data_IF_912541234732
#
_entry.id   IF_912541234732
#
_cell.length_a   1.000
_cell.length_b   1.000
_cell.length_c   1.000
_cell.angle_alpha   90.00
_cell.angle_beta   90.00
_cell.angle_gamma   90.00
#
_symmetry.space_group_name_H-M   'P 1'
#
loop_
_entity.id
_entity.type
_entity.pdbx_description
1 polymer ?
#
# COMPACT_ATOMS: atom_id res chain seq x y z
N UNK A 1 -20.51 -26.84 -22.65
CA UNK A 1 -20.89 -26.51 -20.86
C UNK A 1 -19.95 -26.70 -20.46
N UNK A 2 -19.46 -28.04 -20.05
CA UNK A 2 -18.04 -28.10 -19.57
C UNK A 2 -17.06 -27.97 -19.56
N UNK A 3 -16.72 -27.48 -21.01
CA UNK A 3 -15.34 -27.37 -21.78
C UNK A 3 -15.23 -26.02 -21.28
N UNK A 4 -16.43 -24.80 -21.42
CA UNK A 4 -15.88 -23.33 -21.12
C UNK A 4 -15.87 -23.29 -19.78
N UNK A 5 -16.29 -23.98 -18.77
CA UNK A 5 -16.33 -23.90 -17.20
C UNK A 5 -14.69 -24.37 -17.06
N UNK A 6 -14.52 -25.68 -17.71
CA UNK A 6 -13.14 -26.01 -17.42
C UNK A 6 -11.34 -25.00 -18.24
N UNK A 7 -11.97 -24.44 -19.21
CA UNK A 7 -11.31 -23.24 -19.41
C UNK A 7 -11.31 -22.02 -18.68
N UNK A 8 -12.53 -21.44 -18.07
CA UNK A 8 -12.48 -20.41 -17.46
C UNK A 8 -11.50 -20.61 -15.67
N UNK A 9 -11.93 -21.97 -15.35
CA UNK A 9 -11.21 -22.23 -14.27
C UNK A 9 -9.74 -22.49 -14.66
N UNK A 10 -8.71 -22.85 -15.71
CA UNK A 10 -7.65 -22.62 -16.40
C UNK A 10 -7.39 -21.21 -16.08
N UNK A 11 -8.14 -20.44 -16.66
CA UNK A 11 -7.16 -19.50 -17.10
C UNK A 11 -7.30 -18.35 -15.97
N UNK A 12 -8.27 -18.29 -15.26
CA UNK A 12 -8.88 -17.73 -13.88
C UNK A 12 -8.45 -18.03 -12.38
N UNK A 13 -7.98 -19.83 -12.55
CA UNK A 13 -8.24 -20.41 -10.94
C UNK A 13 -9.24 -19.96 -10.59
N UNK A 14 -10.45 -19.87 -10.51
CA UNK A 14 -11.75 -20.10 -9.97
C UNK A 14 -12.42 -21.29 -9.80
N UNK A 15 -12.70 -21.70 -9.05
CA UNK A 15 -13.42 -22.92 -8.48
C UNK A 15 -14.44 -23.08 -9.37
N UNK A 16 -15.19 -24.45 -9.45
CA UNK A 16 -15.94 -24.97 -10.60
C UNK A 16 -17.45 -24.02 -10.06
N UNK A 17 -17.87 -23.66 -9.33
CA UNK A 17 -19.01 -22.82 -8.66
C UNK A 17 -18.77 -21.62 -9.33
N UNK A 18 -17.74 -20.95 -8.45
CA UNK A 18 -17.50 -19.70 -9.43
C UNK A 18 -17.72 -19.53 -10.94
N UNK A 19 -16.64 -19.94 -11.43
CA UNK A 19 -16.86 -20.41 -13.05
C UNK A 19 -18.31 -20.71 -13.50
N UNK A 20 -19.13 -21.90 -12.83
CA UNK A 20 -20.38 -21.69 -13.62
C UNK A 20 -21.38 -20.37 -12.99
N UNK A 21 -21.01 -19.90 -12.29
CA UNK A 21 -21.99 -18.68 -11.76
C UNK A 21 -21.32 -17.48 -12.57
N UNK A 22 -20.20 -17.42 -12.79
CA UNK A 22 -19.47 -16.20 -13.46
C UNK A 22 -20.40 -16.41 -15.01
N UNK A 23 -20.22 -17.62 -15.37
CA UNK A 23 -20.52 -18.34 -17.03
C UNK A 23 -22.20 -17.26 -17.01
N UNK A 24 -23.03 -17.90 -16.07
CA UNK A 24 -24.74 -17.97 -16.35
C UNK A 24 -24.64 -16.22 -16.41
N UNK A 25 -24.20 -15.54 -15.34
CA UNK A 25 -24.19 -14.31 -15.38
C UNK A 25 -23.38 -13.26 -16.46
N UNK A 26 -22.97 -13.93 -17.22
CA UNK A 26 -22.25 -13.26 -18.87
C UNK A 26 -23.08 -13.92 -19.86
N UNK A 27 -23.92 -14.52 -20.00
CA UNK A 27 -24.88 -15.28 -20.95
C UNK A 27 -23.52 -16.33 -21.49
N UNK A 28 -22.79 -16.88 -20.87
CA UNK A 28 -22.35 -17.98 -21.88
C UNK A 28 -20.86 -17.59 -22.35
N UNK A 29 -20.81 -16.29 -22.22
CA UNK A 29 -19.16 -15.71 -22.71
C UNK A 29 -18.11 -15.78 -21.97
N UNK A 30 -17.13 -16.62 -22.25
CA UNK A 30 -15.98 -16.78 -21.69
C UNK A 30 -15.09 -15.31 -21.69
N UNK A 31 -15.10 -14.62 -22.62
CA UNK A 31 -14.24 -13.17 -22.49
C UNK A 31 -14.70 -12.46 -21.39
N UNK A 32 -15.81 -11.98 -21.15
CA UNK A 32 -16.16 -11.65 -19.63
C UNK A 32 -16.94 -12.06 -19.24
N UNK A 33 -16.95 -13.29 -18.93
CA UNK A 33 -16.52 -14.05 -17.54
C UNK A 33 -15.28 -14.06 -17.04
N UNK A 34 -14.63 -14.14 -17.97
CA UNK A 34 -12.92 -13.80 -17.43
C UNK A 34 -12.59 -12.37 -17.11
N UNK A 35 -13.71 -11.29 -17.56
CA UNK A 35 -12.98 -9.86 -17.05
C UNK A 35 -13.71 -9.68 -15.59
N UNK A 36 -14.99 -10.51 -15.40
CA UNK A 36 -16.04 -10.12 -14.15
C UNK A 36 -15.50 -11.25 -13.26
N UNK A 37 -14.90 -12.32 -12.88
CA UNK A 37 -14.30 -13.01 -12.29
C UNK A 37 -13.96 -12.44 -10.90
N UNK A 38 -13.04 -11.26 -11.44
CA UNK A 38 -12.23 -10.93 -10.31
C UNK A 38 -12.85 -9.52 -9.67
N UNK A 39 -14.11 -9.39 -10.35
CA UNK A 39 -15.19 -8.21 -9.49
C UNK A 39 -15.99 -9.21 -8.53
N UNK A 40 -16.56 -10.70 -9.02
CA UNK A 40 -17.72 -11.36 -8.28
C UNK A 40 -16.60 -11.90 -7.14
N UNK A 41 -15.24 -12.17 -6.83
CA UNK A 41 -14.60 -12.81 -6.27
C UNK A 41 -14.03 -11.65 -4.90
N UNK A 42 -15.02 -11.68 -3.90
CA UNK A 42 -14.77 -11.15 -2.63
C UNK A 42 -14.02 -11.61 -2.37
N UNK A 43 -12.51 -11.60 -2.48
CA UNK A 43 -11.37 -12.61 -1.61
C UNK A 43 -10.76 -11.74 -1.21
N UNK A 44 -10.85 -10.29 -0.70
CA UNK A 44 -9.85 -9.28 -0.34
C UNK A 44 -10.34 -8.64 0.70
N UNK A 45 -9.60 -8.72 1.83
CA UNK A 45 -10.47 -8.22 3.29
C UNK A 45 -9.38 -7.14 3.56
N UNK A 46 -9.99 -5.79 4.08
CA UNK A 46 -9.49 -4.62 4.11
C UNK A 46 -9.36 -4.54 5.52
N UNK A 47 -8.73 -4.67 6.96
CA UNK A 47 -9.09 -4.19 7.97
C UNK A 47 -8.00 -3.29 8.47
N UNK A 48 -9.47 -1.92 8.68
CA UNK A 48 -9.09 -0.91 9.30
C UNK A 48 -9.10 -0.56 10.64
N UNK A 49 -7.64 0.12 11.52
CA UNK A 49 -8.02 -0.08 13.10
C UNK A 49 -7.51 1.38 13.10
N UNK A 50 -7.98 1.51 14.37
CA UNK A 50 -7.61 2.78 15.23
C UNK A 50 -6.91 2.11 16.87
N UNK A 51 -5.76 2.56 17.20
CA UNK A 51 -5.74 2.11 18.66
C UNK A 51 -5.02 3.26 19.76
N UNK A 52 -4.98 3.53 20.46
CA UNK A 52 -4.71 4.54 21.53
C UNK A 52 -4.27 2.95 22.79
N UNK A 53 -2.99 3.93 23.17
CA UNK A 53 -2.00 3.60 24.25
C UNK A 53 -2.18 4.58 25.20
N UNK A 54 -2.98 4.34 26.45
CA UNK A 54 -2.95 5.56 27.48
C UNK A 54 -2.29 5.86 27.89
N UNK A 55 -1.53 4.27 28.59
CA UNK A 55 -0.01 4.42 29.69
C UNK A 55 1.02 5.62 29.21
N UNK A 56 1.09 5.68 27.55
CA UNK A 56 2.26 6.62 26.63
C UNK A 56 1.93 7.79 26.14
N UNK A 57 0.55 7.59 25.74
CA UNK A 57 -0.33 8.62 25.25
C UNK A 57 -0.13 8.64 24.14
N UNK A 58 0.40 7.31 23.40
CA UNK A 58 0.50 6.94 21.46
C UNK A 58 -0.98 6.39 21.18
N UNK A 59 -1.04 7.16 19.75
CA UNK A 59 -2.13 7.17 19.22
C UNK A 59 -1.91 6.55 17.89
N UNK A 60 -2.75 5.28 17.33
CA UNK A 60 -2.06 4.64 16.18
C UNK A 60 -2.78 4.45 14.95
N UNK A 61 -2.96 4.30 13.64
CA UNK A 61 -3.56 3.98 12.59
C UNK A 61 -2.94 2.71 12.19
N UNK A 62 -3.75 1.27 11.86
CA UNK A 62 -3.55 0.31 11.21
C UNK A 62 -4.50 -0.33 10.13
N UNK A 63 -3.68 -0.63 9.40
CA UNK A 63 -4.40 -1.11 7.71
C UNK A 63 -3.57 -2.79 7.64
N UNK A 64 -4.52 -3.46 7.60
CA UNK A 64 -4.54 -5.11 7.23
C UNK A 64 -5.04 -5.28 5.83
N UNK A 65 -4.50 -5.54 4.69
CA UNK A 65 -5.00 -6.03 3.77
C UNK A 65 -4.92 -7.42 3.02
N UNK A 66 -5.68 -8.45 2.98
CA UNK A 66 -5.58 -9.66 3.22
C UNK A 66 -6.46 -10.38 1.80
N UNK A 67 -5.84 -11.44 1.28
CA UNK A 67 -6.19 -12.06 0.18
C UNK A 67 -6.87 -13.60 1.17
N UNK A 68 -8.18 -13.45 0.97
CA UNK A 68 -8.52 -15.04 1.72
C UNK A 68 -8.58 -16.16 1.29
N UNK A 69 -8.86 -15.73 -0.12
CA UNK A 69 -8.76 -17.12 -0.93
C UNK A 69 -7.17 -17.83 -1.02
N UNK A 70 -6.04 -16.64 -1.11
CA UNK A 70 -4.86 -17.40 -1.34
C UNK A 70 -4.01 -17.38 -0.06
N UNK A 71 -4.61 -17.05 0.88
CA UNK A 71 -4.19 -16.86 2.60
C UNK A 71 -2.92 -15.81 2.24
N UNK A 72 -2.89 -14.94 1.74
CA UNK A 72 -1.54 -14.16 1.86
C UNK A 72 -2.22 -12.79 2.46
N UNK A 73 -0.82 -12.59 3.08
CA UNK A 73 -0.73 -10.85 3.55
C UNK A 73 -0.20 -10.20 2.05
N UNK A 74 -1.50 -9.08 1.32
CA UNK A 74 -1.21 -8.49 0.82
C UNK A 74 -0.23 -6.78 0.76
N UNK A 75 -1.07 -6.20 2.22
CA UNK A 75 -0.42 -5.35 2.94
C UNK A 75 -0.71 -5.00 4.63
N UNK A 76 0.47 -5.00 4.99
CA UNK A 76 0.41 -4.11 6.11
C UNK A 76 0.46 -3.42 6.37
N UNK A 77 0.18 -1.86 7.17
CA UNK A 77 0.81 -0.52 7.21
C UNK A 77 0.16 -0.16 8.53
N UNK A 78 1.01 0.50 9.65
CA UNK A 78 0.66 1.64 10.45
C UNK A 78 1.34 2.45 10.61
N UNK A 79 0.66 3.43 11.62
CA UNK A 79 1.43 4.60 11.82
C UNK A 79 1.34 5.05 13.36
N UNK A 80 2.43 5.25 14.15
CA UNK A 80 2.29 5.32 15.53
C UNK A 80 2.91 6.95 15.74
N UNK A 81 1.72 7.60 16.84
CA UNK A 81 2.49 8.82 16.96
C UNK A 81 2.08 9.49 18.40
N UNK A 82 2.69 10.79 18.37
CA UNK A 82 2.36 11.44 19.94
C UNK A 82 0.74 12.33 19.19
N UNK A 83 0.56 12.60 18.60
CA UNK A 83 -0.43 13.63 17.37
C UNK A 83 -1.44 12.78 17.61
N UNK A 84 -2.47 13.36 18.95
CA UNK A 84 -4.28 12.34 18.74
C UNK A 84 -4.67 12.70 17.88
N UNK A 85 -4.51 13.93 16.91
CA UNK A 85 -5.06 14.12 15.13
C UNK A 85 -5.04 13.07 14.65
N UNK A 86 -3.63 11.78 14.75
CA UNK A 86 -3.56 10.97 14.36
C UNK A 86 -5.05 9.72 14.04
N UNK A 87 -5.88 9.92 15.05
CA UNK A 87 -6.74 9.04 15.51
C UNK A 87 -8.24 9.51 15.02
N UNK A 88 -8.43 10.99 14.29
CA UNK A 88 -9.03 11.74 13.60
C UNK A 88 -9.63 11.55 12.72
N UNK A 89 -8.79 10.55 11.93
CA UNK A 89 -9.56 9.97 10.33
C UNK A 89 -10.51 9.10 10.54
N UNK A 90 -11.23 9.14 9.58
CA UNK A 90 -12.31 8.14 9.58
C UNK A 90 -12.40 6.75 9.23
N UNK A 91 -13.14 6.04 10.25
CA UNK A 91 -12.95 4.43 9.58
C UNK A 91 -13.71 3.78 8.66
N UNK A 92 -15.09 5.08 8.63
CA UNK A 92 -15.96 5.16 7.80
C UNK A 92 -15.28 5.37 6.07
N UNK A 93 -14.29 6.17 5.80
CA UNK A 93 -13.80 6.12 4.46
C UNK A 93 -13.18 4.74 3.88
N UNK A 94 -12.99 4.83 2.31
CA UNK A 94 -12.32 3.85 1.96
C UNK A 94 -10.94 3.56 1.72
N UNK A 95 -10.90 2.15 1.78
CA UNK A 95 -9.41 1.82 2.44
C UNK A 95 -8.21 2.43 1.58
N UNK A 96 -8.34 2.94 0.45
CA UNK A 96 -7.39 3.65 -0.35
C UNK A 96 -7.22 4.91 0.15
N UNK A 97 -8.35 5.84 0.64
CA UNK A 97 -8.38 7.16 1.39
C UNK A 97 -7.62 6.92 2.88
N UNK A 98 -7.82 6.22 3.11
CA UNK A 98 -7.32 5.46 4.76
C UNK A 98 -6.41 5.19 4.78
N UNK A 99 -5.48 4.13 3.78
CA UNK A 99 -3.83 4.24 3.43
C UNK A 99 -3.33 5.91 3.25
N UNK A 100 -3.87 6.78 2.46
CA UNK A 100 -3.41 8.16 2.38
C UNK A 100 -3.06 8.44 2.95
N UNK A 101 -4.35 8.48 4.20
CA UNK A 101 -3.93 8.96 5.43
C UNK A 101 -2.92 9.05 6.73
N UNK A 102 -2.52 7.55 6.86
CA UNK A 102 -1.69 7.02 7.70
C UNK A 102 -0.68 7.54 6.62
N UNK A 103 -0.10 7.16 5.10
CA UNK A 103 1.48 7.56 4.99
C UNK A 103 1.18 9.03 4.91
N UNK A 104 0.24 10.31 5.18
CA UNK A 104 0.03 11.49 5.51
C UNK A 104 0.85 11.50 6.74
N UNK A 105 0.27 11.26 7.23
CA UNK A 105 0.69 11.11 9.18
C UNK A 105 1.76 10.32 9.73
N UNK A 106 2.46 9.57 8.88
CA UNK A 106 3.95 9.33 8.49
C UNK A 106 5.16 10.60 8.85
N UNK A 107 4.42 11.35 7.98
CA UNK A 107 5.19 12.54 7.69
C UNK A 107 4.72 13.94 8.26
N UNK A 108 4.17 13.54 9.31
CA UNK A 108 3.95 15.10 10.42
C UNK A 108 5.22 14.37 11.71
N UNK A 109 5.40 15.65 12.44
CA UNK A 109 6.27 15.72 13.84
C UNK A 109 5.70 15.02 14.51
N UNK A 110 6.03 14.09 15.37
CA UNK A 110 5.23 13.57 16.29
C UNK A 110 5.33 11.96 16.22
N UNK A 111 5.10 11.77 15.07
CA UNK A 111 5.76 10.43 14.20
C UNK A 111 6.55 9.64 14.83
N UNK A 112 6.25 8.24 14.94
CA UNK A 112 7.10 7.10 15.50
C UNK A 112 7.30 5.80 14.53
N UNK A 113 8.10 6.28 13.75
CA UNK A 113 8.59 5.52 12.86
C UNK A 113 9.03 4.09 12.70
N UNK A 114 9.94 4.18 14.04
CA UNK A 114 10.66 2.52 14.23
C UNK A 114 9.26 1.68 14.86
N UNK A 115 8.54 2.37 16.18
CA UNK A 115 7.31 1.55 16.26
C UNK A 115 6.38 1.51 15.45
N UNK A 116 5.78 2.37 14.37
CA UNK A 116 5.12 1.80 13.65
C UNK A 116 5.60 0.84 12.77
N UNK A 117 6.78 0.46 11.92
CA UNK A 117 7.22 -0.36 11.40
C UNK A 117 7.22 -1.72 12.18
N UNK A 118 7.76 -1.98 13.81
CA UNK A 118 7.30 -3.03 14.42
C UNK A 118 5.94 -3.46 14.72
N UNK A 119 5.23 -2.39 14.42
CA UNK A 119 3.63 -2.69 14.35
C UNK A 119 3.46 -3.94 13.02
N UNK A 120 3.75 -3.44 12.12
CA UNK A 120 3.53 -3.55 10.66
C UNK A 120 4.08 -4.81 10.46
N UNK A 121 5.34 -5.17 11.16
CA UNK A 121 6.25 -6.67 10.80
C UNK A 121 5.56 -7.55 12.05
N UNK A 122 5.22 -6.89 12.93
CA UNK A 122 4.65 -7.89 13.94
C UNK A 122 2.96 -8.66 13.37
N UNK A 123 2.12 -7.30 12.76
CA UNK A 123 0.94 -7.67 12.49
C UNK A 123 0.69 -8.48 11.25
N UNK A 124 1.99 -8.70 9.99
CA UNK A 124 2.40 -9.20 8.76
C UNK A 124 2.88 -10.96 9.09
N UNK A 125 3.55 -10.91 10.65
CA UNK A 125 4.07 -11.90 10.73
C UNK A 125 2.89 -12.73 11.61
N UNK A 126 2.01 -12.27 12.32
CA UNK A 126 0.86 -12.94 12.80
C UNK A 126 -0.26 -13.36 11.56
N UNK A 127 -0.40 -12.70 10.32
CA UNK A 127 -0.96 -13.27 9.42
C UNK A 127 -0.53 -14.37 8.88
N UNK A 128 1.06 -14.08 8.86
CA UNK A 128 1.67 -15.34 7.51
C UNK A 128 1.45 -16.58 8.69
N UNK A 129 1.67 -16.52 10.26
CA UNK A 129 1.45 -17.48 10.84
C UNK A 129 0.01 -17.74 10.86
N UNK A 130 -1.04 -17.55 11.02
CA UNK A 130 -2.60 -17.72 11.33
C UNK A 130 -2.98 -18.96 10.44
N UNK A 131 -3.97 -19.36 10.93
CA UNK A 131 -4.24 -20.98 10.45
C UNK A 131 -5.46 -20.58 9.33
N UNK A 132 -5.54 -21.34 8.53
CA UNK A 132 -6.77 -21.21 7.33
C UNK A 132 -7.80 -20.83 8.27
N UNK A 133 -8.27 -21.27 9.42
CA UNK A 133 -9.73 -20.74 10.37
C UNK A 133 -9.75 -19.49 10.19
N UNK A 134 -8.49 -19.17 10.78
CA UNK A 134 -8.42 -17.60 10.82
C UNK A 134 -9.05 -16.80 9.49
N UNK A 135 -8.50 -16.82 7.98
CA UNK A 135 -8.82 -16.50 7.24
C UNK A 135 -10.62 -16.81 6.88
N UNK A 136 -10.95 -17.88 6.73
CA UNK A 136 -12.32 -18.39 6.73
C UNK A 136 -13.36 -17.64 7.94
N UNK A 137 -13.24 -17.15 9.19
CA UNK A 137 -13.55 -16.73 10.09
C UNK A 137 -13.91 -15.40 9.43
N UNK A 138 -12.37 -14.78 9.26
CA UNK A 138 -12.51 -13.23 8.61
C UNK A 138 -13.35 -12.97 7.30
N UNK A 139 -13.71 -14.02 6.62
CA UNK A 139 -14.83 -13.76 5.27
C UNK A 139 -15.86 -13.66 5.85
N UNK A 140 -16.48 -14.31 7.17
CA UNK A 140 -17.66 -13.92 7.66
C UNK A 140 -18.24 -13.15 9.31
N UNK A 141 -17.04 -12.71 9.65
CA UNK A 141 -16.82 -11.90 10.63
C UNK A 141 -17.62 -10.53 10.70
N UNK A 142 -17.97 -10.46 11.82
CA UNK A 142 -18.46 -8.63 11.59
C UNK A 142 -17.21 -7.96 12.17
N UNK A 143 -17.66 -6.63 12.03
CA UNK A 143 -16.44 -6.06 12.12
C UNK A 143 -15.41 -5.56 13.81
N UNK A 144 -16.28 -5.82 14.74
CA UNK A 144 -16.20 -6.41 16.01
C UNK A 144 -15.73 -7.62 16.27
N UNK A 145 -16.13 -8.68 15.44
CA UNK A 145 -15.26 -9.81 15.40
C UNK A 145 -13.59 -10.00 15.09
N UNK A 146 -13.62 -8.76 14.09
CA UNK A 146 -12.33 -8.77 13.02
C UNK A 146 -11.24 -7.76 14.67
N UNK A 147 -11.88 -7.05 15.23
CA UNK A 147 -11.15 -6.41 15.90
C UNK A 147 -10.90 -7.17 17.13
N UNK A 148 -11.75 -8.26 17.91
CA UNK A 148 -10.83 -9.32 18.53
C UNK A 148 -10.06 -10.28 17.97
N UNK A 149 -10.02 -10.54 16.39
CA UNK A 149 -8.62 -11.34 15.87
C UNK A 149 -7.43 -10.46 15.87
N UNK A 150 -7.92 -9.10 16.05
CA UNK A 150 -6.31 -7.98 15.53
C UNK A 150 -5.82 -7.64 17.14
N UNK A 151 -6.70 -7.28 17.98
CA UNK A 151 -6.71 -7.24 19.58
C UNK A 151 -5.43 -8.22 19.93
N UNK A 152 -5.34 -9.69 19.96
CA UNK A 152 -4.02 -10.33 20.86
C UNK A 152 -3.06 -10.38 19.89
N UNK A 153 -2.25 -9.78 19.01
CA UNK A 153 -1.46 -9.51 18.47
C UNK A 153 -0.95 -8.11 18.77
N UNK A 154 -1.92 -7.02 18.80
CA UNK A 154 -0.92 -5.67 19.29
C UNK A 154 -1.19 -5.85 20.62
N UNK A 155 -1.93 -6.64 21.49
CA UNK A 155 -1.33 -6.50 23.05
C UNK A 155 -0.21 -7.59 23.33
N UNK A 156 0.00 -8.05 22.14
CA UNK A 156 1.10 -9.14 22.48
C UNK A 156 2.46 -8.60 21.98
N UNK A 157 2.23 -7.34 21.20
CA UNK A 157 3.30 -6.05 20.58
C UNK A 157 3.82 -5.09 22.07
N UNK A 158 2.59 -4.63 22.26
CA UNK A 158 2.93 -3.04 23.23
C UNK A 158 3.10 -3.75 24.51
N UNK A 159 2.45 -5.05 25.47
CA UNK A 159 2.12 -5.36 27.03
C UNK A 159 1.35 -4.27 27.37
N UNK A 160 0.59 -3.67 27.19
CA UNK A 160 -0.36 -2.70 27.46
C UNK A 160 -1.60 -3.12 27.89
N UNK A 161 -2.63 -3.60 28.92
CA UNK A 161 -3.64 -3.87 29.43
C UNK A 161 -4.68 -2.45 28.90
N UNK A 162 -3.92 -1.31 28.79
CA UNK A 162 -4.92 -0.23 28.44
C UNK A 162 -5.47 -0.13 26.90
N UNK A 163 -4.80 -0.76 26.04
CA UNK A 163 -4.86 -0.95 24.57
C UNK A 163 -5.87 -0.78 24.33
N UNK A 164 -7.11 0.27 23.65
CA UNK A 164 -8.30 0.90 23.21
C UNK A 164 -8.07 0.22 21.48
N UNK A 165 -8.73 -0.66 21.08
CA UNK A 165 -8.66 -0.83 19.83
C UNK A 165 -9.97 -0.64 19.20
N UNK A 166 -10.25 0.31 17.89
CA UNK A 166 -10.95 -0.21 17.05
C UNK A 166 -10.96 -0.58 15.81
N UNK A 167 -11.94 -1.49 15.44
CA UNK A 167 -11.85 -2.07 13.85
C UNK A 167 -12.77 -1.75 13.10
N UNK A 168 -12.56 -1.85 11.62
CA UNK A 168 -13.80 -1.86 10.81
C UNK A 168 -13.11 -2.66 9.70
N UNK A 169 -13.83 -3.90 9.48
CA UNK A 169 -13.09 -4.36 8.50
C UNK A 169 -14.00 -4.33 6.93
N UNK A 170 -13.69 -4.17 5.58
CA UNK A 170 -13.89 -3.94 4.34
C UNK A 170 -14.26 -5.69 3.48
N UNK A 171 -15.00 -5.86 3.17
CA UNK A 171 -14.98 -6.94 2.05
C UNK A 171 -14.98 -6.63 0.54
N UNK A 172 -13.80 -6.80 -0.24
CA UNK A 172 -13.36 -6.06 -1.70
C UNK A 172 -13.45 -7.20 -2.43
N UNK A 173 -13.79 -6.95 -3.75
CA UNK A 173 -13.23 -7.58 -5.10
C UNK A 173 -12.02 -6.97 -5.57
N UNK A 174 -11.00 -7.83 -5.97
CA UNK A 174 -10.07 -8.17 -6.71
C UNK A 174 -9.87 -6.73 -7.77
N UNK A 175 -11.09 -6.27 -8.44
CA UNK A 175 -11.05 -5.04 -9.18
C UNK A 175 -11.12 -3.70 -8.39
N UNK A 176 -11.92 -3.73 -7.30
CA UNK A 176 -12.23 -2.59 -6.00
C UNK A 176 -10.83 -2.32 -5.64
N UNK A 177 -10.21 -3.28 -5.17
CA UNK A 177 -8.75 -3.42 -4.47
C UNK A 177 -7.77 -2.33 -5.42
N UNK A 178 -8.00 -3.03 -7.21
CA UNK A 178 -6.69 -2.59 -8.01
C UNK A 178 -7.18 -1.01 -8.75
N UNK A 179 -8.40 -0.90 -8.63
CA UNK A 179 -9.26 0.48 -9.55
C UNK A 179 -8.94 2.10 -8.67
N UNK A 180 -9.25 1.51 -7.31
CA UNK A 180 -8.51 2.60 -6.55
C UNK A 180 -7.37 2.80 -6.57
N UNK A 181 -6.65 1.84 -6.93
CA UNK A 181 -5.01 2.25 -7.33
C UNK A 181 -4.92 3.46 -8.29
N UNK A 182 -5.76 3.12 -9.46
CA UNK A 182 -5.29 3.78 -10.93
C UNK A 182 -6.80 4.84 -10.65
N UNK A 183 -7.63 5.42 -9.54
CA UNK A 183 -8.50 6.54 -9.70
C UNK A 183 -7.55 7.63 -10.27
N UNK A 184 -7.77 8.44 -11.27
CA UNK A 184 -6.91 9.71 -11.18
C UNK A 184 -7.33 10.41 -10.20
N UNK A 185 -7.07 11.69 -9.09
CA UNK A 185 -7.29 12.67 -8.65
C UNK A 185 -8.29 13.20 -9.18
N UNK A 186 -10.01 12.98 -8.22
CA UNK A 186 -10.85 13.74 -8.66
C UNK A 186 -10.70 15.31 -9.31
N UNK A 187 -11.14 15.41 -10.76
CA UNK A 187 -11.41 16.06 -11.48
C UNK A 187 -12.58 17.13 -11.06
N UNK A 188 -12.54 18.39 -9.83
CA UNK A 188 -12.82 19.21 -9.31
C UNK A 188 -13.44 20.06 -11.04
N UNK A 189 -14.77 19.83 -10.91
CA UNK A 189 -15.77 20.48 -12.40
C UNK A 189 -15.39 21.88 -12.17
N UNK A 190 -14.99 22.55 -13.21
CA UNK A 190 -15.34 24.06 -14.08
C UNK A 190 -16.06 25.12 -13.48
N UNK A 191 -15.61 25.80 -12.92
CA UNK A 191 -16.16 27.11 -13.38
C UNK A 191 -15.17 28.24 -14.61
N UNK A 192 -15.28 28.81 -15.18
CA UNK A 192 -15.09 29.58 -16.39
C UNK A 192 -13.38 30.31 -16.47
N UNK A 193 -12.55 30.62 -17.52
CA UNK A 193 -11.28 30.41 -16.84
C UNK A 193 -10.42 32.28 -17.01
N UNK A 194 -9.69 32.39 -16.08
CA UNK A 194 -9.02 33.20 -16.53
C UNK A 194 -7.46 32.51 -16.65
N UNK A 195 -6.58 33.38 -17.43
CA UNK A 195 -5.71 33.10 -18.28
C UNK A 195 -4.42 32.09 -17.55
N UNK A 196 -4.62 30.62 -18.43
CA UNK A 196 -3.16 30.04 -18.02
C UNK A 196 -2.25 31.27 -17.47
N UNK A 197 -1.47 30.31 -16.41
CA UNK A 197 -0.59 30.18 -15.97
C UNK A 197 -0.22 28.80 -16.00
N UNK A 198 1.22 28.60 -16.79
CA UNK A 198 1.51 27.19 -16.98
C UNK A 198 1.77 26.04 -15.74
N UNK A 199 0.88 25.20 -15.68
CA UNK A 199 1.11 24.34 -14.54
C UNK A 199 2.46 23.96 -14.66
N UNK A 200 2.89 24.28 -13.91
CA UNK A 200 4.47 23.68 -13.23
C UNK A 200 4.14 22.48 -12.81
N UNK A 201 4.28 21.65 -13.61
CA UNK A 201 4.41 19.96 -12.79
C UNK A 201 5.30 19.80 -11.59
N UNK A 202 4.67 19.17 -10.76
CA UNK A 202 5.24 19.59 -9.63
C UNK A 202 6.80 18.54 -9.49
N UNK A 203 7.76 19.00 -9.79
CA UNK A 203 9.09 18.68 -10.18
C UNK A 203 9.72 18.34 -9.14
N UNK A 204 10.05 17.06 -8.12
CA UNK A 204 10.39 16.66 -7.46
C UNK A 204 12.06 16.68 -7.68
N UNK A 205 12.18 17.53 -7.63
CA UNK A 205 13.95 17.71 -7.79
C UNK A 205 14.86 17.17 -6.37
N UNK A 206 15.66 16.64 -6.34
CA UNK A 206 16.65 15.60 -5.61
C UNK A 206 17.87 16.15 -5.56
N UNK A 207 18.45 16.08 -4.66
CA UNK A 207 20.05 16.52 -4.05
C UNK A 207 20.70 15.08 -4.78
N UNK A 208 21.41 15.51 -5.75
CA UNK A 208 22.47 14.59 -6.11
C UNK A 208 23.75 14.75 -6.03
N UNK A 209 25.14 13.97 -5.62
CA UNK A 209 26.56 13.69 -5.82
C UNK A 209 26.91 12.83 -6.92
N UNK A 210 27.87 13.51 -7.80
CA UNK A 210 28.46 12.73 -9.02
C UNK A 210 29.76 11.69 -8.03
N UNK A 211 29.90 10.54 -8.85
CA UNK A 211 31.27 10.04 -8.04
C UNK A 211 31.88 10.12 -9.21
N UNK A 212 33.46 10.27 -8.85
CA UNK A 212 34.27 10.45 -9.82
C UNK A 212 35.10 9.51 -9.97
N UNK A 213 35.56 9.16 -11.44
CA UNK A 213 35.90 8.32 -11.90
C UNK A 213 37.36 8.37 -12.06
N UNK A 214 38.64 7.86 -12.04
CA UNK A 214 39.64 8.40 -12.02
C UNK A 214 39.94 8.26 -13.81
N UNK A 215 39.48 7.16 -14.64
CA UNK A 215 39.21 7.02 -16.01
C UNK A 215 38.54 7.40 -16.50
N UNK A 216 37.39 8.52 -16.09
CA UNK A 216 36.28 9.53 -16.65
C UNK A 216 36.50 10.11 -17.21
N UNK A 217 35.74 11.42 -17.92
CA UNK A 217 35.83 12.43 -18.78
C UNK A 217 35.82 13.44 -17.57
N UNK A 218 36.29 14.74 -18.14
CA UNK A 218 36.06 15.45 -17.42
C UNK A 218 34.76 16.64 -17.75
N UNK A 219 34.27 16.75 -16.06
CA UNK A 219 32.94 17.42 -16.35
C UNK A 219 33.13 18.67 -17.49
N UNK A 220 33.62 19.35 -17.79
CA UNK A 220 33.57 20.26 -18.71
C UNK A 220 33.47 19.59 -19.96
N UNK A 221 33.60 18.45 -20.55
CA UNK A 221 33.82 17.50 -21.95
C UNK A 221 32.54 16.91 -21.69
N UNK A 222 31.71 16.62 -20.66
CA UNK A 222 29.97 15.86 -20.79
C UNK A 222 29.48 16.19 -21.70
N UNK A 223 28.91 15.64 -22.95
CA UNK A 223 27.65 15.99 -23.68
C UNK A 223 26.46 15.10 -23.25
N UNK A 224 25.42 15.72 -23.74
CA UNK A 224 24.42 15.62 -23.59
C UNK A 224 23.90 13.82 -24.10
N UNK A 225 23.52 12.73 -23.29
CA UNK A 225 23.63 11.40 -23.34
C UNK A 225 24.64 10.80 -22.96
N UNK A 226 25.62 10.85 -22.85
CA UNK A 226 26.68 10.24 -21.57
C UNK A 226 26.22 10.09 -20.52
N UNK A 227 26.62 8.97 -19.74
CA UNK A 227 26.33 8.34 -18.54
C UNK A 227 26.97 8.70 -17.42
N UNK A 228 26.54 9.12 -16.19
CA UNK A 228 27.26 9.50 -15.10
C UNK A 228 26.99 8.72 -13.83
N UNK A 229 27.56 8.35 -13.07
CA UNK A 229 27.11 7.56 -11.67
C UNK A 229 27.23 8.82 -10.76
N UNK A 230 25.67 8.73 -10.46
CA UNK A 230 24.80 9.36 -9.19
C UNK A 230 24.61 8.60 -7.95
N UNK A 231 25.15 9.47 -6.87
CA UNK A 231 24.47 9.19 -5.62
C UNK A 231 23.39 9.91 -5.30
N UNK A 232 22.26 9.54 -4.64
CA UNK A 232 21.30 10.62 -3.91
C UNK A 232 21.28 10.63 -2.96
N UNK A 233 21.76 12.38 -2.15
CA UNK A 233 22.30 12.92 -0.97
C UNK A 233 21.57 13.46 0.17
N UNK A 234 19.95 13.30 -0.59
CA UNK A 234 19.42 14.19 -0.27
C UNK A 234 18.84 13.82 1.01
N UNK A 235 18.45 14.64 2.19
CA UNK A 235 17.94 14.27 3.37
C UNK A 235 16.61 13.71 3.84
N UNK A 236 15.45 14.17 2.81
CA UNK A 236 14.34 14.02 2.86
C UNK A 236 14.01 12.49 2.77
N UNK A 237 12.50 12.17 3.27
CA UNK A 237 12.81 10.50 3.44
C UNK A 237 12.20 10.01 2.15
N UNK A 238 11.28 10.57 1.19
CA UNK A 238 10.85 10.56 0.12
C UNK A 238 12.35 9.99 -0.96
N UNK A 239 13.27 10.99 -0.33
CA UNK A 239 14.64 10.50 -1.39
C UNK A 239 15.34 9.43 -0.80
N UNK A 240 15.33 9.15 0.63
CA UNK A 240 15.97 7.78 0.96
C UNK A 240 15.21 6.79 0.52
N UNK A 241 13.81 6.56 0.30
CA UNK A 241 12.67 5.80 -0.21
C UNK A 241 13.37 5.73 -1.47
N UNK A 242 13.34 6.65 -2.79
CA UNK A 242 13.78 6.57 -3.72
C UNK A 242 15.24 6.07 -3.80
N UNK A 243 15.88 6.37 -3.50
CA UNK A 243 17.74 5.85 -3.72
C UNK A 243 17.19 4.30 -3.04
N UNK A 244 16.76 3.93 -2.29
CA UNK A 244 16.35 2.30 -2.13
C UNK A 244 16.08 1.96 -3.47
N UNK A 245 15.10 2.19 -4.04
CA UNK A 245 14.21 1.92 -4.96
C UNK A 245 15.32 1.83 -6.16
N UNK A 246 16.23 2.85 -6.32
CA UNK A 246 16.59 3.09 -7.61
C UNK A 246 18.36 2.32 -7.35
N UNK A 247 19.21 2.02 -6.53
CA UNK A 247 19.82 1.72 -6.54
C UNK A 247 20.49 0.58 -5.56
N UNK A 248 19.38 0.28 -4.57
CA UNK A 248 19.64 -0.49 -3.35
C UNK A 248 20.60 0.35 -2.54
N UNK A 249 20.65 -0.33 -0.85
CA UNK A 249 21.33 0.14 -0.01
C UNK A 249 22.57 -0.41 0.41
N UNK A 250 24.03 -0.21 0.36
CA UNK A 250 25.40 -1.21 0.65
C UNK A 250 25.11 -1.02 2.67
N UNK A 251 26.07 -1.58 2.84
CA UNK A 251 26.28 -0.70 4.61
C UNK A 251 27.54 0.40 4.32
N UNK A 252 27.56 1.06 2.94
CA UNK A 252 28.62 2.28 2.91
C UNK A 252 27.60 3.05 2.42
N UNK A 253 26.06 3.09 1.96
CA UNK A 253 24.85 3.95 1.75
C UNK A 253 24.71 3.27 0.39
N UNK A 254 23.69 4.27 0.18
CA UNK A 254 22.57 4.46 -1.37
C UNK A 254 23.71 4.05 -2.57
N UNK A 255 23.27 2.99 -3.54
CA UNK A 255 24.71 2.79 -4.22
C UNK A 255 24.06 3.88 -5.40
N UNK A 256 25.39 4.00 -6.11
CA UNK A 256 25.62 5.18 -7.14
C UNK A 256 24.18 4.44 -8.37
N UNK A 257 23.70 5.25 -8.99
CA UNK A 257 22.79 5.36 -10.22
C UNK A 257 23.15 5.67 -11.26
N UNK A 258 23.57 5.39 -12.36
CA UNK A 258 23.40 5.48 -14.26
C UNK A 258 22.60 6.55 -14.45
N UNK A 259 23.11 7.56 -14.49
CA UNK A 259 21.85 8.55 -15.06
C UNK A 259 22.63 9.37 -16.41
N UNK A 260 21.86 9.51 -17.30
CA UNK A 260 22.43 10.44 -18.89
C UNK A 260 22.56 11.77 -18.27
N UNK A 261 23.03 12.86 -18.66
CA UNK A 261 23.72 13.97 -19.17
C UNK A 261 22.25 14.72 -20.13
N UNK A 262 21.53 15.10 -19.46
CA UNK A 262 20.70 15.74 -20.44
C UNK A 262 21.01 17.61 -20.68
N UNK A 263 20.81 17.55 -21.99
CA UNK A 263 21.21 19.12 -22.38
C UNK A 263 19.83 19.99 -21.67
N UNK A 264 20.59 21.37 -20.97
CA UNK A 264 19.61 22.23 -20.51
C UNK A 264 19.29 23.61 -21.93
#
# INVERSE_FOLDING_TARGET
MKDKIELLMEETGCDRGEAELALEMCGYEVEEAVRQIPRLLRDICALKGKFLLAAKNQHGLVLAILNLKTRKVLRARAVMSFDPAVCSVSLEEDWFAFEKHLYGCRLRDGSLPTESLEVEQHLTAHFRAASPETFDFLRGASSEAAAEELSPPLRALFRDPGLSLRVRKDILDLGQFQSLRKAPAPTARRDKPAPRAALAEDLLVLKIALEEDPDGVPASELHAGDMVQARIVDGRDIAKYLARLFGGLTASGPVPIEAPVEAI
#
